data_IF_073776346681
#
_entry.id   IF_073776346681
#
_cell.length_a   1.000
_cell.length_b   1.000
_cell.length_c   1.000
_cell.angle_alpha   90.00
_cell.angle_beta   90.00
_cell.angle_gamma   90.00
#
_symmetry.space_group_name_H-M   'P 1'
#
loop_
_entity.id
_entity.type
_entity.pdbx_description
1 polymer ?
#
# COMPACT_ATOMS: atom_id res chain seq x y z
N UNK A 1 -8.14 25.00 -18.45
CA UNK A 1 -9.13 23.84 -18.63
C UNK A 1 -8.74 22.50 -17.97
N UNK A 2 -7.60 22.25 -18.26
CA UNK A 2 -7.44 20.96 -18.03
C UNK A 2 -7.64 20.28 -16.27
N UNK A 3 -8.12 20.83 -15.39
CA UNK A 3 -8.36 20.87 -13.97
C UNK A 3 -9.77 19.85 -14.38
N UNK A 4 -10.47 20.26 -14.79
CA UNK A 4 -12.07 19.81 -14.66
C UNK A 4 -12.10 18.11 -15.20
N UNK A 5 -11.13 17.44 -15.69
CA UNK A 5 -11.42 16.06 -16.34
C UNK A 5 -10.95 15.16 -15.47
N UNK A 6 -10.62 15.23 -14.31
CA UNK A 6 -10.04 14.20 -13.04
C UNK A 6 -11.08 13.97 -12.44
N UNK A 7 -11.87 14.56 -12.72
CA UNK A 7 -13.03 14.25 -11.14
C UNK A 7 -14.55 13.63 -12.18
N UNK A 8 -14.41 13.38 -13.61
CA UNK A 8 -15.30 12.25 -14.23
C UNK A 8 -15.16 11.58 -13.93
N UNK A 9 -16.30 10.61 -12.95
CA UNK A 9 -16.90 9.09 -12.22
C UNK A 9 -16.63 8.53 -13.59
N UNK A 10 -15.43 7.32 -13.53
CA UNK A 10 -15.19 6.63 -14.98
C UNK A 10 -16.25 5.84 -14.66
N UNK A 11 -16.80 5.26 -14.05
CA UNK A 11 -17.93 3.91 -13.86
C UNK A 11 -19.09 4.59 -12.73
N UNK A 12 -20.26 4.17 -13.17
CA UNK A 12 -21.28 4.37 -12.05
C UNK A 12 -22.52 2.71 -12.30
N UNK A 13 -23.49 2.98 -11.03
CA UNK A 13 -24.73 1.72 -11.01
C UNK A 13 -25.86 2.16 -11.54
N UNK A 14 -26.11 1.36 -12.35
CA UNK A 14 -27.69 1.74 -12.56
C UNK A 14 -28.70 0.58 -12.68
N UNK A 15 -30.27 1.17 -12.92
CA UNK A 15 -30.76 -0.23 -12.53
C UNK A 15 -31.62 0.11 -13.84
N UNK A 16 -32.16 -1.65 -14.73
CA UNK A 16 -32.71 -1.74 -15.68
C UNK A 16 -33.35 -2.93 -14.97
N UNK A 17 -34.89 -2.33 -14.97
CA UNK A 17 -36.28 -3.28 -14.53
C UNK A 17 -35.84 -3.09 -12.60
N UNK A 18 -35.39 -4.48 -12.67
CA UNK A 18 -35.22 -4.98 -11.38
C UNK A 18 -33.89 -5.49 -11.08
N UNK A 19 -32.55 -4.98 -12.12
CA UNK A 19 -31.35 -5.30 -12.40
C UNK A 19 -30.47 -4.05 -12.28
N UNK A 20 -29.40 -4.46 -11.22
CA UNK A 20 -28.52 -3.42 -11.17
C UNK A 20 -27.27 -3.87 -12.30
N UNK A 21 -26.94 -2.76 -13.27
CA UNK A 21 -25.67 -2.77 -14.19
C UNK A 21 -24.56 -1.67 -13.48
N UNK A 22 -23.50 -2.17 -14.38
CA UNK A 22 -22.47 -1.39 -14.36
C UNK A 22 -21.93 -0.97 -15.39
N UNK A 23 -21.92 0.27 -15.98
CA UNK A 23 -21.05 0.98 -16.83
C UNK A 23 -19.64 1.85 -16.38
N UNK A 24 -19.09 1.28 -17.52
CA UNK A 24 -17.44 2.29 -16.96
C UNK A 24 -17.37 3.21 -18.66
N UNK A 25 -17.59 4.99 -18.16
CA UNK A 25 -17.23 5.54 -19.31
C UNK A 25 -16.25 5.52 -19.97
N UNK A 26 -14.99 4.88 -19.55
CA UNK A 26 -13.15 4.94 -19.97
C UNK A 26 -13.43 3.84 -20.83
N UNK A 27 -13.35 2.37 -20.23
CA UNK A 27 -13.69 1.33 -21.39
C UNK A 27 -14.64 0.65 -22.16
N UNK A 28 -16.34 1.53 -21.99
CA UNK A 28 -17.19 1.16 -22.57
C UNK A 28 -18.05 -0.51 -22.09
N UNK A 29 -16.95 -0.83 -20.56
CA UNK A 29 -17.75 -2.30 -19.96
C UNK A 29 -19.07 -1.32 -19.40
N UNK A 30 -19.97 -2.77 -19.93
CA UNK A 30 -21.50 -3.11 -18.92
C UNK A 30 -21.69 -4.36 -18.82
N UNK A 31 -22.03 -4.29 -17.74
CA UNK A 31 -21.94 -5.51 -17.09
C UNK A 31 -23.21 -5.28 -16.26
N UNK A 32 -23.81 -6.83 -15.86
CA UNK A 32 -24.61 -6.86 -14.53
C UNK A 32 -23.97 -6.92 -13.31
N UNK A 33 -24.59 -6.54 -12.51
CA UNK A 33 -23.95 -6.36 -10.82
C UNK A 33 -23.74 -7.98 -10.41
N UNK A 34 -24.20 -9.32 -10.96
CA UNK A 34 -23.75 -9.97 -10.76
C UNK A 34 -21.84 -10.28 -10.89
N UNK A 35 -21.67 -9.77 -12.59
CA UNK A 35 -20.63 -9.97 -13.26
C UNK A 35 -19.98 -9.58 -12.93
N UNK A 36 -20.44 -8.26 -12.32
CA UNK A 36 -19.01 -7.02 -11.61
C UNK A 36 -18.67 -7.61 -9.99
N UNK A 37 -19.42 -8.17 -9.28
CA UNK A 37 -18.77 -8.64 -8.22
C UNK A 37 -18.31 -9.74 -8.63
N UNK A 38 -18.18 -10.91 -9.63
CA UNK A 38 -17.60 -11.66 -9.85
C UNK A 38 -16.62 -11.55 -10.35
N UNK A 39 -16.43 -10.57 -10.93
CA UNK A 39 -14.39 -9.79 -10.66
C UNK A 39 -14.04 -8.96 -9.56
N UNK A 40 -14.63 -8.37 -9.19
CA UNK A 40 -13.77 -7.90 -7.60
C UNK A 40 -13.97 -8.94 -6.40
N UNK A 41 -15.07 -9.51 -6.08
CA UNK A 41 -15.18 -10.21 -5.09
C UNK A 41 -16.26 -11.00 -4.94
N UNK A 42 -15.56 -12.45 -5.81
CA UNK A 42 -16.17 -13.68 -5.50
C UNK A 42 -16.97 -14.26 -4.17
N UNK A 43 -16.98 -13.61 -3.46
CA UNK A 43 -17.08 -13.95 -2.02
C UNK A 43 -18.63 -13.49 -1.66
N UNK A 44 -18.62 -11.98 -1.88
CA UNK A 44 -19.95 -11.03 -2.31
C UNK A 44 -20.84 -11.80 -3.00
N UNK A 45 -20.04 -11.94 -4.37
CA UNK A 45 -20.89 -12.27 -5.63
C UNK A 45 -21.88 -14.05 -4.97
N UNK A 46 -21.98 -14.75 -4.29
CA UNK A 46 -21.87 -16.12 -4.22
C UNK A 46 -23.22 -15.48 -3.06
N UNK A 47 -23.16 -14.65 -2.19
CA UNK A 47 -23.75 -14.37 -0.99
C UNK A 47 -25.21 -13.04 -1.54
N UNK A 48 -25.05 -12.71 -2.68
CA UNK A 48 -25.24 -12.06 -3.39
C UNK A 48 -26.56 -12.95 -4.66
N UNK A 49 -25.71 -14.06 -5.18
CA UNK A 49 -26.47 -14.70 -5.99
C UNK A 49 -27.66 -15.37 -5.27
N UNK A 50 -27.65 -15.81 -3.65
CA UNK A 50 -28.02 -16.80 -2.62
C UNK A 50 -29.16 -16.15 -2.32
N UNK A 51 -29.15 -14.85 -2.13
CA UNK A 51 -29.93 -13.26 -1.81
C UNK A 51 -31.29 -13.48 -3.20
N UNK A 52 -30.52 -13.43 -4.27
CA UNK A 52 -31.87 -13.05 -5.63
C UNK A 52 -32.13 -14.65 -5.66
N UNK A 53 -31.93 -15.71 -5.15
CA UNK A 53 -32.53 -16.68 -5.66
C UNK A 53 -33.52 -17.20 -4.50
N UNK A 54 -33.42 -16.16 -3.17
CA UNK A 54 -34.30 -16.58 -1.83
C UNK A 54 -35.54 -15.45 -2.53
N UNK A 55 -35.28 -14.82 -2.96
CA UNK A 55 -36.01 -13.53 -3.40
C UNK A 55 -36.83 -13.98 -4.84
N UNK A 56 -36.82 -15.10 -5.11
CA UNK A 56 -37.87 -15.97 -6.29
C UNK A 56 -37.19 -14.92 -7.85
N UNK A 57 -35.90 -14.08 -8.10
CA UNK A 57 -35.40 -13.75 -9.30
C UNK A 57 -34.62 -14.54 -10.26
N UNK A 58 -34.59 -15.41 -10.04
CA UNK A 58 -34.02 -16.85 -10.37
C UNK A 58 -34.61 -17.69 -11.51
N UNK A 59 -34.41 -15.75 -12.74
CA UNK A 59 -35.30 -16.43 -14.15
C UNK A 59 -34.08 -16.31 -15.26
N UNK A 60 -32.66 -17.45 -15.05
CA UNK A 60 -32.20 -18.08 -16.27
C UNK A 60 -31.84 -19.33 -16.19
N UNK A 61 -32.20 -20.02 -17.43
CA UNK A 61 -32.01 -21.45 -17.42
C UNK A 61 -30.46 -21.35 -17.70
N UNK A 62 -29.62 -21.90 -16.64
CA UNK A 62 -28.12 -22.65 -16.57
C UNK A 62 -27.81 -22.29 -15.59
N UNK A 63 -28.28 -22.66 -14.23
CA UNK A 63 -28.07 -22.95 -13.22
C UNK A 63 -27.83 -24.37 -12.53
N UNK A 64 -26.52 -24.63 -13.11
CA UNK A 64 -26.13 -26.02 -12.33
C UNK A 64 -25.68 -25.76 -10.95
N UNK A 65 -26.60 -26.29 -10.21
CA UNK A 65 -26.51 -25.84 -8.73
C UNK A 65 -25.17 -27.03 -8.39
N UNK A 66 -24.15 -27.05 -7.95
CA UNK A 66 -23.05 -28.17 -7.25
C UNK A 66 -23.64 -28.93 -5.66
N UNK A 67 -24.18 -30.06 -5.90
CA UNK A 67 -24.47 -30.77 -4.69
C UNK A 67 -23.60 -30.85 -3.53
N UNK A 68 -23.85 -30.50 -2.41
CA UNK A 68 -22.86 -30.42 -1.57
C UNK A 68 -22.39 -32.01 -0.98
N UNK A 69 -21.03 -31.91 -1.48
CA UNK A 69 -20.13 -33.04 -0.74
C UNK A 69 -20.12 -33.37 0.48
N UNK A 70 -20.36 -34.42 1.18
CA UNK A 70 -20.18 -34.27 2.60
C UNK A 70 -18.68 -33.94 3.25
N UNK A 71 -18.07 -33.47 3.23
CA UNK A 71 -16.71 -33.60 3.39
C UNK A 71 -16.30 -32.58 4.62
N UNK A 72 -16.57 -33.07 5.91
CA UNK A 72 -15.89 -32.45 7.32
C UNK A 72 -14.61 -33.05 6.85
N UNK A 73 -13.99 -31.84 6.39
CA UNK A 73 -12.47 -31.32 6.86
C UNK A 73 -12.05 -30.59 7.40
N UNK A 74 -11.57 -30.87 8.61
CA UNK A 74 -11.43 -29.58 9.66
C UNK A 74 -10.64 -28.00 9.53
N UNK A 75 -11.55 -27.45 8.96
CA UNK A 75 -11.60 -25.85 8.75
C UNK A 75 -10.78 -25.44 10.43
N UNK A 76 -9.85 -25.42 10.71
CA UNK A 76 -8.65 -24.48 11.46
C UNK A 76 -9.74 -23.13 11.38
N UNK A 77 -10.75 -23.39 12.22
CA UNK A 77 -11.41 -21.82 12.74
C UNK A 77 -9.97 -20.84 13.01
N UNK A 78 -9.89 -19.88 12.39
CA UNK A 78 -8.97 -18.85 12.51
C UNK A 78 -9.50 -18.01 13.01
N UNK A 79 -9.36 -17.91 14.75
CA UNK A 79 -10.35 -16.87 15.55
C UNK A 79 -10.03 -15.70 14.73
N UNK A 80 -11.22 -15.05 14.62
CA UNK A 80 -10.66 -13.68 13.92
C UNK A 80 -9.77 -12.94 14.58
N UNK A 81 -8.61 -12.45 14.25
CA UNK A 81 -7.34 -11.84 15.01
C UNK A 81 -8.24 -10.77 15.42
N UNK A 82 -9.27 -10.16 16.36
CA UNK A 82 -9.16 -8.68 17.15
C UNK A 82 -8.05 -8.07 16.46
N UNK A 83 -7.63 -7.40 15.89
CA UNK A 83 -6.72 -6.18 15.77
C UNK A 83 -6.82 -5.26 16.33
N UNK A 84 -6.04 -5.66 17.79
CA UNK A 84 -5.70 -4.13 18.57
C UNK A 84 -5.89 -2.81 17.79
N UNK A 85 -6.67 -1.74 18.04
CA UNK A 85 -6.79 -0.82 17.83
C UNK A 85 -5.73 -0.06 17.93
N UNK A 86 -4.48 0.49 17.82
CA UNK A 86 -3.86 1.42 17.95
C UNK A 86 -4.29 2.38 17.83
N UNK A 87 -4.25 2.60 19.93
CA UNK A 87 -4.95 3.81 20.53
C UNK A 87 -3.56 5.00 20.39
N UNK A 88 -3.82 5.95 19.04
CA UNK A 88 -2.86 7.43 18.86
C UNK A 88 -4.37 8.27 18.80
N UNK A 89 -4.11 9.06 20.37
CA UNK A 89 -5.39 10.18 20.74
C UNK A 89 -5.16 11.15 19.34
N UNK A 90 -5.32 11.00 18.53
CA UNK A 90 -5.34 11.88 16.96
C UNK A 90 -6.29 11.39 15.98
N UNK A 91 -6.78 12.63 15.76
CA UNK A 91 -7.82 12.42 14.17
C UNK A 91 -7.29 11.16 13.52
N UNK A 92 -7.93 11.09 12.10
CA UNK A 92 -7.35 10.54 11.56
C UNK A 92 -6.81 11.19 10.47
N UNK A 93 -5.96 10.83 9.94
CA UNK A 93 -5.42 12.17 8.54
C UNK A 93 -6.93 12.38 7.24
N UNK A 94 -7.19 11.65 7.31
CA UNK A 94 -8.43 11.68 6.00
C UNK A 94 -9.38 12.19 7.15
N UNK A 95 -9.85 12.81 7.97
CA UNK A 95 -10.86 13.32 8.21
C UNK A 95 -10.32 14.93 8.67
N UNK A 96 -8.97 15.17 8.11
CA UNK A 96 -8.51 16.86 9.05
C UNK A 96 -8.37 17.41 7.08
N UNK A 97 -8.79 18.28 6.71
CA UNK A 97 -8.87 18.20 5.24
C UNK A 97 -7.40 19.06 4.78
N UNK A 98 -6.83 19.60 5.46
CA UNK A 98 -5.24 19.68 5.00
C UNK A 98 -4.63 18.58 5.05
N UNK A 99 -4.49 17.28 5.75
CA UNK A 99 -3.68 15.61 5.52
C UNK A 99 -4.39 15.08 4.45
N UNK A 100 -6.10 15.51 4.20
CA UNK A 100 -6.83 14.87 3.19
C UNK A 100 -6.58 15.51 2.17
N UNK A 101 -6.15 16.46 1.68
CA UNK A 101 -5.59 16.99 0.33
C UNK A 101 -4.36 16.76 -0.09
N UNK A 102 -3.32 16.72 0.70
CA UNK A 102 -2.27 16.27 0.99
C UNK A 102 -2.04 14.69 0.33
N UNK A 103 -2.72 13.71 1.16
CA UNK A 103 -2.74 12.52 0.66
C UNK A 103 -3.83 12.22 -0.69
N UNK A 104 -4.76 12.97 -0.70
CA UNK A 104 -5.33 13.01 -2.04
C UNK A 104 -4.68 12.90 -3.21
N UNK A 105 -3.92 14.12 -3.74
CA UNK A 105 -2.98 14.39 -4.27
C UNK A 105 -1.79 13.65 -4.81
N UNK A 106 -1.42 12.47 -3.63
CA UNK A 106 -0.96 11.51 -4.15
C UNK A 106 -1.40 10.29 -4.71
N UNK A 107 -2.72 10.31 -4.87
CA UNK A 107 -3.78 8.86 -5.03
C UNK A 107 -3.55 8.29 -3.51
N UNK A 108 -3.27 8.55 -2.53
CA UNK A 108 -3.70 8.08 -1.35
C UNK A 108 -5.05 8.42 -0.84
N UNK A 109 -5.58 7.06 -0.93
CA UNK A 109 -7.31 7.40 0.02
C UNK A 109 -7.44 6.38 0.62
N UNK A 110 -6.35 5.58 1.45
CA UNK A 110 -6.35 5.08 2.64
C UNK A 110 -5.21 4.48 3.16
N UNK A 111 -5.02 4.18 4.22
CA UNK A 111 -4.49 3.61 5.64
C UNK A 111 -4.61 4.25 6.61
N UNK A 112 -3.35 3.52 8.05
CA UNK A 112 -3.65 4.13 9.08
C UNK A 112 -2.99 5.31 9.34
N UNK A 113 -3.15 6.62 8.86
CA UNK A 113 -2.62 7.58 8.82
C UNK A 113 -2.89 8.35 9.91
N UNK A 114 -2.32 9.68 10.67
CA UNK A 114 -3.24 10.56 11.35
C UNK A 114 -2.22 11.62 11.52
N UNK A 115 -3.12 13.02 11.83
CA UNK A 115 -2.92 14.18 11.39
C UNK A 115 -2.53 14.56 12.88
N UNK A 116 -1.35 15.33 13.17
CA UNK A 116 -0.44 16.34 14.17
C UNK A 116 -0.44 17.45 14.01
N UNK A 117 -1.37 18.43 14.80
CA UNK A 117 -1.44 19.99 14.10
C UNK A 117 0.06 20.45 14.91
N UNK A 118 0.42 20.15 16.32
CA UNK A 118 1.57 20.62 16.83
C UNK A 118 2.24 19.18 16.88
N UNK A 119 3.29 18.88 15.98
CA UNK A 119 3.94 17.75 15.75
C UNK A 119 4.99 16.90 17.35
N UNK A 120 5.87 18.16 17.94
CA UNK A 120 6.67 18.08 18.69
C UNK A 120 5.89 18.09 19.63
N UNK A 121 4.79 19.13 20.20
CA UNK A 121 4.20 18.72 21.50
C UNK A 121 3.56 16.77 21.43
N UNK A 122 2.42 16.29 20.69
CA UNK A 122 2.28 15.20 20.16
C UNK A 122 3.42 14.50 20.75
N UNK A 123 4.64 14.29 20.43
CA UNK A 123 5.62 13.51 20.21
C UNK A 123 6.40 13.56 22.25
N UNK A 124 5.91 14.46 22.21
CA UNK A 124 6.27 14.70 24.21
C UNK A 124 5.42 13.93 24.71
N UNK A 125 3.94 14.20 24.53
CA UNK A 125 3.14 13.49 24.82
C UNK A 125 3.69 11.59 25.22
N UNK A 126 4.04 11.06 24.30
CA UNK A 126 4.70 9.97 24.01
C UNK A 126 6.21 9.58 24.63
N UNK A 127 6.76 10.24 24.22
CA UNK A 127 8.44 10.32 25.15
C UNK A 127 8.70 12.31 25.76
N UNK A 128 8.61 11.92 26.77
CA UNK A 128 8.95 13.33 27.74
C UNK A 128 10.03 13.81 27.25
N UNK A 129 9.94 15.17 27.04
CA UNK A 129 11.52 16.21 26.06
C UNK A 129 12.17 15.66 25.49
N UNK A 130 11.52 15.23 24.23
CA UNK A 130 11.88 14.36 23.25
C UNK A 130 12.57 15.55 21.92
N UNK A 131 11.50 16.92 22.20
CA UNK A 131 11.85 18.01 21.63
C UNK A 131 11.58 19.35 22.97
N UNK A 132 12.85 19.87 22.82
CA UNK A 132 12.89 21.11 23.80
C UNK A 132 12.55 22.52 23.19
N UNK A 133 12.99 22.77 22.19
CA UNK A 133 11.93 23.67 21.34
C UNK A 133 10.79 23.65 20.89
N UNK A 134 9.76 24.00 20.86
CA UNK A 134 8.31 24.34 20.45
C UNK A 134 8.51 25.21 19.44
N UNK A 135 9.32 26.39 19.44
CA UNK A 135 8.72 27.67 19.27
C UNK A 135 8.28 27.40 17.79
N UNK A 136 8.76 26.56 16.80
CA UNK A 136 8.19 26.15 14.91
C UNK A 136 8.11 24.39 14.91
N UNK A 137 7.05 24.14 15.75
CA UNK A 137 6.02 22.84 15.89
C UNK A 137 4.91 23.02 14.63
N UNK A 138 5.32 22.65 13.17
CA UNK A 138 4.56 22.21 12.17
C UNK A 138 3.49 20.81 12.51
N UNK A 139 2.56 21.38 11.92
CA UNK A 139 1.80 20.15 10.86
C UNK A 139 2.19 19.04 10.42
N UNK A 140 2.04 17.61 10.69
CA UNK A 140 2.53 16.76 10.48
C UNK A 140 1.41 15.24 9.93
N UNK A 141 1.58 14.64 8.80
CA UNK A 141 0.93 13.16 9.44
C UNK A 141 1.91 12.14 9.72
N UNK A 142 0.94 11.51 10.57
CA UNK A 142 1.86 10.38 11.90
C UNK A 142 1.75 9.31 10.85
N UNK A 143 2.42 8.74 10.45
CA UNK A 143 2.94 6.95 9.96
C UNK A 143 3.37 6.27 10.94
N UNK A 144 2.35 5.48 11.80
CA UNK A 144 2.70 4.69 13.11
C UNK A 144 3.54 3.55 12.49
N UNK A 145 4.83 3.17 13.36
CA UNK A 145 5.33 1.88 13.24
C UNK A 145 4.99 1.11 14.41
N UNK A 146 4.02 0.13 13.70
CA UNK A 146 3.53 -0.80 14.70
C UNK A 146 4.25 -2.04 14.61
N UNK A 147 4.56 -3.32 15.67
CA UNK A 147 5.02 -4.17 15.91
C UNK A 147 4.04 -5.04 16.99
N UNK A 148 4.20 -6.06 16.44
CA UNK A 148 3.07 -6.55 17.67
C UNK A 148 1.89 -6.54 18.39
N UNK A 149 1.18 -5.59 17.32
CA UNK A 149 0.03 -4.97 17.70
C UNK A 149 0.37 -3.63 18.87
N UNK A 150 1.52 -3.16 18.73
CA UNK A 150 1.59 -2.01 19.87
C UNK A 150 2.35 -1.23 19.23
N UNK A 151 2.53 -0.12 19.43
CA UNK A 151 3.13 1.57 18.83
C UNK A 151 4.68 1.10 19.05
N UNK A 152 5.15 0.89 18.28
CA UNK A 152 7.09 1.06 18.63
C UNK A 152 7.74 2.10 17.99
N UNK A 153 7.16 3.28 17.43
CA UNK A 153 7.67 4.48 16.62
C UNK A 153 6.30 5.29 16.10
N UNK A 154 7.19 6.27 15.34
CA UNK A 154 6.30 6.67 14.60
C UNK A 154 7.49 7.41 13.34
N UNK A 155 6.79 7.98 12.35
CA UNK A 155 7.26 8.76 11.39
C UNK A 155 6.50 9.92 11.31
N UNK A 156 7.03 11.15 11.47
CA UNK A 156 6.07 12.56 11.05
C UNK A 156 6.53 13.30 9.72
N UNK A 157 5.32 13.40 8.56
CA UNK A 157 5.44 13.81 7.41
C UNK A 157 5.18 15.04 7.60
N UNK A 158 6.13 16.15 7.29
CA UNK A 158 5.39 17.78 7.11
C UNK A 158 4.85 18.00 6.12
N UNK A 159 3.37 18.76 6.13
CA UNK A 159 2.62 18.98 5.18
C UNK A 159 2.97 20.12 4.32
N UNK A 160 3.75 21.42 4.91
CA UNK A 160 4.14 22.32 4.04
C UNK A 160 5.67 22.41 3.76
N UNK A 161 6.23 23.59 3.42
CA UNK A 161 8.10 23.70 3.63
C UNK A 161 8.34 23.58 4.33
N UNK A 162 9.35 22.47 4.99
CA UNK A 162 9.84 22.20 5.80
C UNK A 162 11.59 22.17 5.56
N UNK A 163 12.61 22.16 6.47
CA UNK A 163 14.02 21.59 5.82
C UNK A 163 14.22 20.44 6.21
N UNK A 164 12.94 20.02 7.21
CA UNK A 164 13.43 18.03 7.37
C UNK A 164 11.99 17.43 6.91
N UNK A 165 11.76 17.11 6.06
CA UNK A 165 10.46 16.42 5.44
C UNK A 165 9.83 15.47 6.34
N UNK A 166 11.05 14.56 6.61
CA UNK A 166 10.87 13.36 7.68
C UNK A 166 11.29 13.23 9.15
N UNK A 167 10.72 13.12 10.30
CA UNK A 167 11.45 13.15 11.30
C UNK A 167 10.45 11.62 11.61
N UNK A 168 11.30 10.58 12.24
CA UNK A 168 11.57 9.47 12.71
C UNK A 168 11.40 9.46 14.45
N UNK A 169 10.34 8.88 14.91
CA UNK A 169 10.41 8.86 16.58
C UNK A 169 10.73 7.71 16.93
N UNK A 170 11.49 6.45 17.53
CA UNK A 170 11.43 5.18 18.16
C UNK A 170 10.91 5.07 19.58
N UNK A 171 9.79 4.32 19.63
CA UNK A 171 9.76 4.33 21.36
C UNK A 171 10.62 2.99 21.89
N UNK A 172 10.74 2.48 21.36
CA UNK A 172 11.91 1.55 21.49
C UNK A 172 12.56 1.29 20.94
N UNK A 173 14.42 1.30 21.20
CA UNK A 173 15.65 1.44 20.97
C UNK A 173 15.69 0.29 19.99
N UNK A 174 15.75 -0.59 20.43
CA UNK A 174 15.94 -2.48 19.55
C UNK A 174 14.46 -2.62 18.87
N UNK A 175 13.72 -1.62 18.72
CA UNK A 175 12.52 -1.89 17.53
C UNK A 175 12.85 -1.57 15.81
N UNK A 176 12.12 -2.92 15.63
CA UNK A 176 12.33 -2.35 13.45
C UNK A 176 11.93 -1.10 13.15
N UNK A 177 12.77 -0.50 12.50
CA UNK A 177 12.27 0.88 11.65
C UNK A 177 11.64 0.82 10.18
N UNK A 178 10.14 -0.39 10.51
CA UNK A 178 9.45 -0.86 9.76
C UNK A 178 8.25 -0.45 9.63
N UNK A 179 7.97 0.29 8.88
CA UNK A 179 6.29 0.74 8.07
C UNK A 179 5.91 -0.83 7.62
N UNK A 180 4.47 -0.92 8.26
CA UNK A 180 3.87 -2.11 7.73
C UNK A 180 4.21 -3.97 8.27
N UNK A 181 4.90 -3.90 9.30
CA UNK A 181 5.58 -4.46 9.61
C UNK A 181 4.40 -6.10 10.20
N UNK A 182 3.17 -5.42 10.67
CA UNK A 182 2.29 -6.33 11.40
C UNK A 182 1.21 -6.99 9.86
N UNK A 183 1.12 -6.16 8.92
CA UNK A 183 0.49 -6.09 7.99
C UNK A 183 1.07 -7.53 6.75
N UNK A 184 2.05 -8.01 6.73
CA UNK A 184 2.67 -8.77 5.97
C UNK A 184 2.19 -10.20 6.19
N UNK A 185 1.81 -10.68 4.81
CA UNK A 185 1.47 -12.58 4.90
C UNK A 185 2.61 -12.47 4.40
N UNK A 186 3.25 -13.48 4.63
CA UNK A 186 4.39 -14.49 4.66
C UNK A 186 4.06 -15.33 3.44
N UNK A 187 3.13 -16.32 3.24
CA UNK A 187 2.86 -16.53 2.21
C UNK A 187 2.96 -15.94 0.54
N UNK A 188 2.94 -14.62 0.81
CA UNK A 188 3.33 -13.69 -0.78
C UNK A 188 4.51 -13.54 -1.05
N UNK A 189 4.79 -12.61 -1.37
CA UNK A 189 6.42 -12.07 -2.19
C UNK A 189 5.76 -10.64 -1.31
N UNK A 190 7.00 -10.27 -0.20
CA UNK A 190 6.80 -9.16 0.50
C UNK A 190 7.82 -8.08 -0.44
N UNK A 191 6.96 -6.98 -0.71
CA UNK A 191 7.80 -5.88 -1.46
C UNK A 191 8.47 -4.94 -0.29
N UNK A 192 9.55 -4.19 -0.57
CA UNK A 192 10.43 -3.60 0.05
C UNK A 192 10.94 -2.29 -0.22
N UNK A 193 9.73 -1.49 0.11
CA UNK A 193 10.26 0.00 -0.45
C UNK A 193 10.66 1.31 0.74
N UNK A 194 11.38 2.20 -0.38
CA UNK A 194 11.83 3.08 0.73
C UNK A 194 10.88 4.19 1.63
N UNK A 195 10.20 4.52 1.11
CA UNK A 195 9.06 5.37 1.70
C UNK A 195 7.40 4.78 1.81
N UNK A 196 7.37 4.74 2.88
CA UNK A 196 5.41 4.57 3.83
C UNK A 196 4.74 4.34 2.75
N UNK A 197 4.70 5.85 2.18
CA UNK A 197 3.68 6.32 1.16
C UNK A 197 4.04 5.23 -0.20
N UNK A 198 4.73 5.37 -1.10
CA UNK A 198 4.97 4.08 -1.78
C UNK A 198 4.40 2.66 -1.50
N UNK A 199 4.60 2.41 -0.21
CA UNK A 199 4.32 1.19 0.12
C UNK A 199 3.28 0.74 0.09
N UNK A 200 1.84 1.89 -0.01
CA UNK A 200 0.43 2.06 0.03
C UNK A 200 -0.32 1.47 -1.37
N UNK A 201 0.94 1.44 -2.49
CA UNK A 201 0.28 1.34 -4.05
C UNK A 201 0.92 -0.38 -4.53
N UNK A 202 1.67 -1.28 -3.27
CA UNK A 202 1.82 -2.68 -3.79
C UNK A 202 0.85 -2.90 -2.89
N UNK A 203 0.58 -4.39 -3.33
CA UNK A 203 0.18 -5.15 -2.71
C UNK A 203 1.35 -6.00 -1.41
N UNK A 204 1.03 -6.45 -0.58
CA UNK A 204 2.01 -7.04 0.93
C UNK A 204 3.33 -6.38 0.89
N UNK A 205 2.97 -5.03 0.95
CA UNK A 205 4.44 -4.74 1.10
C UNK A 205 5.23 -4.31 2.41
N UNK A 206 6.49 -3.55 2.66
CA UNK A 206 6.21 -2.59 3.71
C UNK A 206 7.51 -1.71 3.68
N UNK A 207 7.73 -0.51 4.01
CA UNK A 207 8.77 0.26 3.78
C UNK A 207 9.92 0.47 4.87
N UNK A 208 11.04 0.85 4.64
CA UNK A 208 11.82 0.77 5.38
C UNK A 208 12.00 2.08 5.87
N UNK A 209 11.87 2.68 7.26
CA UNK A 209 11.69 4.37 8.17
C UNK A 209 13.10 4.27 8.26
N UNK A 210 14.25 4.54 7.55
CA UNK A 210 15.58 5.19 7.81
C UNK A 210 16.20 4.41 7.27
N UNK A 211 17.70 4.56 7.95
CA UNK A 211 19.18 3.75 7.24
C UNK A 211 18.68 1.73 7.44
N UNK A 212 19.29 1.43 6.51
CA UNK A 212 19.56 -0.03 6.17
C UNK A 212 19.20 -0.74 7.39
N UNK A 213 17.87 -1.68 6.76
CA UNK A 213 17.98 -2.65 7.85
C UNK A 213 18.22 -4.13 7.36
N UNK A 214 18.48 -4.96 8.16
CA UNK A 214 19.11 -6.23 7.56
C UNK A 214 17.65 -6.78 7.66
N UNK A 215 16.92 -7.33 6.59
CA UNK A 215 15.96 -7.54 6.37
C UNK A 215 16.27 -9.30 6.70
N UNK A 216 17.24 -9.96 6.37
CA UNK A 216 17.67 -11.86 6.45
C UNK A 216 17.88 -11.54 8.22
N UNK A 217 17.95 -10.42 8.92
CA UNK A 217 17.73 -10.86 10.18
C UNK A 217 16.12 -11.23 10.87
N UNK A 218 15.16 -11.29 9.83
CA UNK A 218 13.49 -11.88 9.84
C UNK A 218 13.48 -13.21 9.93
N UNK A 219 14.58 -13.98 8.89
CA UNK A 219 13.97 -14.98 8.25
C UNK A 219 12.71 -15.12 7.13
N UNK A 220 12.68 -13.89 6.34
CA UNK A 220 12.04 -13.92 5.61
C UNK A 220 11.96 -14.74 4.44
N UNK A 221 11.69 -15.34 3.67
CA UNK A 221 11.97 -16.75 2.48
C UNK A 221 11.90 -15.53 1.34
N UNK A 222 10.82 -14.88 1.14
CA UNK A 222 10.40 -14.29 -0.06
C UNK A 222 10.20 -12.86 -0.33
N UNK A 223 11.20 -12.42 -0.25
CA UNK A 223 11.04 -10.85 -0.19
C UNK A 223 11.83 -10.02 -1.70
N UNK A 224 11.26 -9.03 -2.16
CA UNK A 224 12.10 -8.51 -2.84
C UNK A 224 12.21 -6.92 -2.80
N UNK A 225 13.39 -6.33 -3.14
CA UNK A 225 13.82 -4.98 -3.50
C UNK A 225 13.31 -4.22 -4.24
N UNK A 226 12.67 -3.09 -3.97
CA UNK A 226 11.99 -1.92 -4.50
C UNK A 226 12.56 -0.57 -4.58
N UNK A 227 13.73 -0.44 -5.28
CA UNK A 227 14.44 1.30 -4.99
C UNK A 227 13.74 2.16 -6.09
N UNK A 228 13.71 3.45 -5.55
CA UNK A 228 13.32 4.43 -6.60
C UNK A 228 14.51 4.34 -7.65
N UNK A 229 13.58 4.88 -8.83
CA UNK A 229 14.26 4.79 -10.21
C UNK A 229 15.13 5.95 -10.59
N UNK A 230 16.15 5.96 -9.56
CA UNK A 230 17.10 6.95 -10.46
C UNK A 230 18.72 6.30 -10.38
N UNK A 231 18.65 6.11 -11.73
CA UNK A 231 19.82 5.62 -12.27
C UNK A 231 20.81 6.32 -12.38
N UNK A 232 20.86 7.65 -12.09
CA UNK A 232 22.13 8.41 -11.93
C UNK A 232 22.22 8.27 -10.67
N UNK A 233 21.81 8.10 -9.44
CA UNK A 233 22.11 8.28 -7.94
C UNK A 233 22.78 7.46 -7.68
N UNK A 234 24.47 7.82 -7.33
CA UNK A 234 25.10 6.58 -6.70
C UNK A 234 25.09 6.12 -5.43
N UNK A 235 23.82 6.11 -4.50
CA UNK A 235 23.58 5.81 -3.80
C UNK A 235 22.61 4.41 -4.25
N UNK A 236 21.47 4.71 -4.90
CA UNK A 236 20.70 3.77 -5.35
C UNK A 236 21.28 2.89 -6.36
N UNK A 237 22.21 3.37 -6.78
CA UNK A 237 23.44 1.79 -7.52
C UNK A 237 24.01 1.27 -6.88
N UNK A 238 24.24 1.83 -5.77
CA UNK A 238 25.74 0.80 -4.86
C UNK A 238 24.33 0.32 -4.25
N UNK A 239 23.21 0.46 -3.83
CA UNK A 239 22.57 -0.13 -2.66
C UNK A 239 21.76 -1.32 -3.68
N UNK A 240 21.06 -1.50 -4.95
CA UNK A 240 20.78 -2.55 -5.99
C UNK A 240 22.03 -3.51 -6.21
N UNK A 241 23.34 -2.75 -6.43
CA UNK A 241 24.28 -3.93 -6.82
C UNK A 241 24.71 -4.44 -5.49
N UNK A 242 24.77 -4.14 -4.60
CA UNK A 242 24.96 -4.77 -3.03
C UNK A 242 24.17 -5.66 -3.00
N UNK A 243 22.61 -5.70 -2.73
CA UNK A 243 21.04 -6.21 -3.36
C UNK A 243 21.54 -7.63 -4.33
N UNK A 244 21.96 -7.38 -5.63
CA UNK A 244 22.29 -8.49 -6.42
C UNK A 244 23.44 -9.46 -6.22
N UNK A 245 24.47 -8.53 -5.77
CA UNK A 245 25.89 -9.70 -5.09
C UNK A 245 25.06 -10.27 -3.99
N UNK A 246 24.44 -9.85 -3.04
CA UNK A 246 23.88 -10.92 -2.11
C UNK A 246 23.32 -12.17 -2.53
N UNK A 247 22.55 -11.90 -3.72
CA UNK A 247 22.02 -13.12 -4.52
C UNK A 247 20.31 -12.63 -4.27
N UNK A 248 19.78 -11.37 -3.66
CA UNK A 248 18.57 -11.23 -3.40
C UNK A 248 17.72 -10.65 -4.63
N UNK A 249 16.45 -10.66 -4.62
CA UNK A 249 15.59 -10.48 -5.59
C UNK A 249 15.34 -8.98 -5.76
N UNK A 250 15.53 -8.38 -6.41
CA UNK A 250 15.75 -6.69 -7.00
C UNK A 250 14.59 -6.48 -7.93
N UNK A 251 13.77 -5.19 -8.03
CA UNK A 251 13.68 -4.75 -9.33
C UNK A 251 14.16 -3.54 -10.02
N UNK A 252 14.42 -3.87 -11.35
CA UNK A 252 15.13 -3.23 -12.22
C UNK A 252 14.08 -2.27 -12.98
N UNK A 253 13.89 -0.99 -13.09
CA UNK A 253 12.39 -0.34 -13.66
C UNK A 253 12.96 -0.73 -15.25
N UNK A 254 11.76 -0.75 -15.95
CA UNK A 254 12.36 -1.03 -17.37
C UNK A 254 12.43 0.85 -18.02
N UNK A 255 13.44 1.06 -18.91
CA UNK A 255 13.57 2.19 -19.49
C UNK A 255 12.83 3.08 -20.21
N UNK A 256 11.41 3.08 -20.57
CA UNK A 256 10.35 3.94 -20.98
C UNK A 256 9.30 4.29 -19.30
N UNK A 257 10.15 3.94 -18.25
CA UNK A 257 9.08 4.22 -16.97
C UNK A 257 10.32 5.84 -16.79
N UNK A 258 10.06 6.55 -16.57
CA UNK A 258 11.05 7.58 -16.59
C UNK A 258 10.89 8.60 -15.28
N UNK A 259 9.51 8.18 -14.05
CA UNK A 259 9.49 8.61 -12.99
C UNK A 259 10.41 8.49 -11.98
N UNK A 260 10.31 8.98 -10.84
CA UNK A 260 11.35 8.65 -9.98
C UNK A 260 11.03 7.61 -9.08
N UNK A 261 9.72 7.80 -8.31
CA UNK A 261 9.34 7.00 -7.48
C UNK A 261 7.97 6.08 -7.78
N UNK A 262 7.62 5.24 -7.16
CA UNK A 262 6.37 4.68 -7.33
C UNK A 262 5.15 5.78 -7.11
N UNK A 263 4.83 6.73 -6.24
CA UNK A 263 3.85 7.48 -6.37
C UNK A 263 3.60 8.48 -7.59
N UNK A 264 5.22 8.93 -8.00
CA UNK A 264 5.12 9.53 -9.37
C UNK A 264 4.31 8.71 -10.21
N UNK A 265 4.85 7.20 -10.73
CA UNK A 265 4.65 6.19 -11.40
C UNK A 265 2.73 6.25 -11.50
N UNK A 266 2.47 6.12 -10.65
CA UNK A 266 0.80 6.09 -10.30
C UNK A 266 0.16 6.90 -10.35
N UNK A 267 0.99 8.39 -10.09
CA UNK A 267 -0.19 9.81 -10.52
C UNK A 267 -0.20 9.85 -12.27
N UNK A 268 0.79 9.35 -13.18
CA UNK A 268 1.34 9.13 -14.25
C UNK A 268 0.38 8.32 -14.87
N UNK A 269 -0.27 7.11 -14.11
CA UNK A 269 -1.40 6.30 -14.36
C UNK A 269 -0.65 5.13 -15.01
N UNK A 270 0.53 4.57 -14.55
CA UNK A 270 1.16 3.19 -14.45
C UNK A 270 0.32 2.55 -13.87
N UNK A 271 0.39 1.19 -13.90
CA UNK A 271 0.23 -0.14 -13.32
C UNK A 271 1.21 -0.57 -12.64
N UNK A 272 1.67 -0.02 -11.08
CA UNK A 272 2.95 -0.41 -10.74
C UNK A 272 3.15 -1.84 -10.02
N UNK A 273 1.89 -2.48 -9.80
CA UNK A 273 2.55 -3.73 -9.13
C UNK A 273 2.42 -4.42 -10.44
N UNK A 274 1.49 -4.46 -12.08
CA UNK A 274 2.03 -5.13 -12.64
C UNK A 274 4.00 -4.88 -13.12
N UNK A 275 4.13 -3.89 -13.03
CA UNK A 275 5.14 -3.40 -13.75
C UNK A 275 6.29 -4.20 -12.04
N UNK A 276 6.26 -4.03 -11.20
CA UNK A 276 7.09 -4.46 -10.23
C UNK A 276 7.53 -6.72 -10.62
N UNK A 277 5.99 -7.05 -10.91
CA UNK A 277 6.63 -8.30 -10.86
C UNK A 277 6.77 -8.29 -11.98
N UNK A 278 6.63 -8.04 -13.29
CA UNK A 278 7.41 -8.25 -14.72
C UNK A 278 8.86 -7.91 -14.45
N UNK A 279 9.34 -6.73 -13.32
CA UNK A 279 10.72 -6.67 -13.77
C UNK A 279 11.48 -6.85 -12.61
N UNK A 280 10.85 -7.35 -11.61
CA UNK A 280 11.82 -8.69 -10.55
C UNK A 280 12.62 -9.68 -10.97
N UNK A 281 13.65 -9.29 -10.54
CA UNK A 281 15.29 -9.91 -11.12
C UNK A 281 15.87 -10.47 -10.45
N UNK A 282 16.65 -11.43 -10.21
CA UNK A 282 17.68 -12.27 -9.18
C UNK A 282 18.94 -12.81 -10.55
N UNK A 283 20.28 -12.82 -9.32
CA UNK A 283 21.35 -13.55 -10.13
C UNK A 283 21.75 -12.59 -11.37
N UNK A 284 22.20 -13.54 -12.27
CA UNK A 284 22.63 -13.21 -13.75
C UNK A 284 21.93 -12.00 -14.25
N UNK A 285 20.59 -12.46 -14.57
CA UNK A 285 19.15 -11.86 -15.11
C UNK A 285 19.46 -10.27 -14.14
N UNK A 286 19.57 -10.05 -13.27
CA UNK A 286 19.68 -8.97 -12.34
C UNK A 286 20.70 -8.13 -12.58
N UNK A 287 22.03 -8.67 -12.89
CA UNK A 287 23.21 -8.03 -13.66
C UNK A 287 23.43 -7.60 -14.85
N UNK A 288 22.57 -8.17 -15.62
CA UNK A 288 22.45 -7.51 -16.88
C UNK A 288 21.45 -6.77 -17.13
N UNK A 289 20.53 -6.38 -16.59
CA UNK A 289 19.49 -5.70 -16.58
C UNK A 289 20.27 -4.26 -15.86
N UNK A 290 20.62 -4.51 -14.81
CA UNK A 290 20.91 -3.30 -14.06
C UNK A 290 22.27 -2.63 -14.92
N UNK A 291 22.99 -3.64 -15.14
CA UNK A 291 23.91 -2.67 -16.29
C UNK A 291 23.38 -1.59 -17.14
N UNK A 292 22.37 -2.52 -17.85
CA UNK A 292 21.61 -1.46 -18.90
C UNK A 292 20.84 -0.37 -18.16
N UNK A 293 20.34 -0.29 -16.66
CA UNK A 293 19.77 0.45 -16.44
C UNK A 293 20.19 2.01 -15.68
N UNK A 294 21.63 1.70 -15.53
CA UNK A 294 22.43 2.40 -14.21
C UNK A 294 22.96 3.39 -15.38
N UNK A 295 23.21 4.84 -15.41
CA UNK A 295 23.71 6.03 -16.07
C UNK A 295 24.71 6.34 -15.94
N UNK A 296 25.64 5.63 -15.12
CA UNK A 296 26.91 6.35 -14.51
C UNK A 296 28.00 5.29 -14.75
#
# INVERSE_FOLDING_TARGET
SAASDVYKRQGYFYQVKNNTNYKCHNCGVNISFNNFLKKIDPTTQKQYAFEKFKEGFAGSKNFVVPKPEPELDKVKESKPVFKKKINIDLPSAFDVKESEVYLHRRAIFGGNFYYAQKFKQFVNTLVPNKFTDLDYDDSRIIIPLVKDSELIGLQGRSLGPSNVKYITVMLSDDAPKIYGYDEIDHEKPIYIVEGPFDSTFLDNSIAMVGSDIDIRSYNWSNYIWVYDNEPRNREIINRISKTIDRGEKVVIWPNNIVQKDINDMVLSGHQVQDIVESNTFQGLQAKLNFTNWKKV
#
